data_IF_046818481484
#
_entry.id   IF_046818481484
#
_cell.length_a   1.000
_cell.length_b   1.000
_cell.length_c   1.000
_cell.angle_alpha   90.00
_cell.angle_beta   90.00
_cell.angle_gamma   90.00
#
_symmetry.space_group_name_H-M   'P 1'
#
loop_
_entity.id
_entity.type
_entity.pdbx_description
1 polymer ?
#
# COMPACT_ATOMS: atom_id res chain seq x y z
N UNK A 1 -3.26 -4.43 -30.18
CA UNK A 1 -1.72 -4.79 -31.38
C UNK A 1 -1.62 -4.72 -32.53
N UNK A 2 -2.70 -5.30 -32.91
CA UNK A 2 -2.72 -6.39 -34.63
C UNK A 2 -1.71 -7.42 -34.20
N UNK A 3 -1.63 -8.11 -35.73
CA UNK A 3 -1.15 -9.54 -35.87
C UNK A 3 0.63 -9.76 -35.23
N UNK A 4 1.41 -8.34 -35.56
CA UNK A 4 2.50 -8.26 -35.29
C UNK A 4 3.28 -8.07 -33.96
N UNK A 5 2.71 -8.25 -32.74
CA UNK A 5 2.58 -8.12 -31.56
C UNK A 5 3.24 -8.73 -31.18
N UNK A 6 4.49 -9.41 -30.30
CA UNK A 6 4.67 -10.65 -29.44
C UNK A 6 5.12 -10.12 -28.36
N UNK A 7 5.39 -9.20 -27.67
CA UNK A 7 5.88 -8.37 -26.77
C UNK A 7 4.60 -7.86 -25.86
N UNK A 8 4.69 -8.45 -24.57
CA UNK A 8 3.63 -7.88 -23.31
C UNK A 8 4.75 -7.12 -22.14
N UNK A 9 5.04 -6.27 -21.81
CA UNK A 9 5.60 -5.51 -20.82
C UNK A 9 5.47 -4.64 -20.20
N UNK A 10 5.75 -4.43 -18.83
CA UNK A 10 5.21 -3.58 -18.18
C UNK A 10 3.45 -3.03 -17.80
N UNK A 11 2.78 -4.37 -17.77
CA UNK A 11 1.48 -3.77 -17.60
C UNK A 11 1.09 -3.42 -16.25
N UNK A 12 -0.24 -2.44 -16.45
CA UNK A 12 -1.30 -2.29 -15.54
C UNK A 12 -2.42 -2.39 -15.62
N UNK A 13 -3.60 -2.68 -14.69
CA UNK A 13 -4.79 -2.99 -14.47
C UNK A 13 -5.92 -2.06 -14.50
N UNK A 14 -6.91 -1.55 -14.62
CA UNK A 14 -7.99 -0.99 -13.85
C UNK A 14 -9.09 -1.82 -14.22
N UNK A 15 -10.09 -1.65 -12.98
CA UNK A 15 -11.74 -2.12 -13.69
C UNK A 15 -12.24 -0.98 -13.54
N UNK A 16 -13.57 -0.69 -14.54
CA UNK A 16 -14.15 -0.02 -15.04
C UNK A 16 -15.27 -0.63 -15.70
N UNK A 17 -16.89 -0.04 -15.33
CA UNK A 17 -17.90 -0.50 -16.23
C UNK A 17 -18.20 -2.11 -16.09
N UNK A 18 -18.26 -2.62 -14.89
CA UNK A 18 -18.41 -4.37 -14.93
C UNK A 18 -17.07 -4.88 -15.83
N UNK A 19 -16.00 -4.19 -16.16
CA UNK A 19 -14.85 -5.24 -16.89
C UNK A 19 -13.85 -4.71 -16.44
N UNK A 20 -12.46 -5.50 -16.42
CA UNK A 20 -11.08 -5.21 -16.48
C UNK A 20 -10.64 -5.14 -17.72
N UNK A 21 -9.57 -4.02 -17.94
CA UNK A 21 -8.89 -3.44 -18.82
C UNK A 21 -6.65 -3.86 -17.92
N UNK A 22 -6.65 -4.55 -19.13
CA UNK A 22 -4.82 -4.59 -18.62
C UNK A 22 -4.36 -4.08 -20.31
N UNK A 23 -3.27 -3.41 -19.82
CA UNK A 23 -2.52 -2.46 -20.74
C UNK A 23 -1.50 -2.68 -20.62
N UNK A 24 -0.19 -2.89 -21.65
CA UNK A 24 0.59 -3.31 -21.70
C UNK A 24 1.64 -2.73 -22.86
N UNK A 25 2.86 -2.59 -22.78
CA UNK A 25 4.00 -2.21 -23.77
C UNK A 25 4.25 -3.19 -24.39
N UNK A 26 3.90 -2.54 -25.92
CA UNK A 26 4.72 -3.88 -27.49
C UNK A 26 6.20 -3.14 -27.45
N UNK A 27 7.08 -3.01 -26.11
CA UNK A 27 8.23 -2.48 -26.00
C UNK A 27 8.11 -0.78 -26.20
N UNK A 28 8.70 -0.09 -26.64
CA UNK A 28 8.85 1.44 -27.35
C UNK A 28 7.62 1.54 -28.41
N UNK A 29 6.81 0.77 -29.22
CA UNK A 29 6.27 0.84 -29.92
C UNK A 29 5.02 1.23 -29.33
N UNK A 30 4.60 1.30 -28.56
CA UNK A 30 2.96 1.53 -27.98
C UNK A 30 2.56 1.04 -27.01
N UNK A 31 1.22 0.99 -26.75
CA UNK A 31 0.78 0.73 -25.05
C UNK A 31 -0.72 -0.21 -26.08
N UNK A 32 -0.86 -0.93 -25.88
CA UNK A 32 -2.04 -2.07 -25.82
C UNK A 32 -2.87 -1.74 -24.93
N UNK A 33 -4.35 -2.32 -24.98
CA UNK A 33 -4.94 -2.42 -24.07
C UNK A 33 -5.95 -4.12 -24.17
N UNK A 34 -6.06 -4.52 -23.31
CA UNK A 34 -6.98 -6.22 -23.59
C UNK A 34 -8.19 -5.21 -22.59
N UNK A 35 -8.99 -6.36 -22.89
CA UNK A 35 -10.12 -6.09 -21.82
C UNK A 35 -10.99 -7.77 -21.85
N UNK A 36 -11.78 -8.36 -20.33
CA UNK A 36 -12.18 -9.05 -19.67
C UNK A 36 -13.32 -8.66 -18.74
N UNK A 37 -14.10 -9.99 -18.68
CA UNK A 37 -15.36 -9.76 -18.02
C UNK A 37 -14.93 -10.21 -16.15
N UNK A 38 -13.29 -10.82 -16.06
CA UNK A 38 -12.81 -11.70 -14.87
C UNK A 38 -11.95 -10.77 -14.89
N UNK A 39 -11.10 -10.70 -13.78
CA UNK A 39 -9.41 -10.37 -13.68
C UNK A 39 -8.86 -11.19 -13.75
N UNK A 40 -8.54 -13.14 -13.75
CA UNK A 40 -8.06 -13.62 -14.11
C UNK A 40 -8.15 -13.98 -15.47
N UNK A 41 -9.17 -12.99 -16.82
CA UNK A 41 -9.55 -13.34 -17.89
C UNK A 41 -10.18 -14.36 -18.49
N UNK A 42 -10.59 -15.02 -19.56
CA UNK A 42 -9.68 -14.51 -20.41
C UNK A 42 -10.00 -13.16 -21.06
N UNK A 43 -8.42 -12.30 -21.33
CA UNK A 43 -8.78 -11.43 -22.11
C UNK A 43 -8.44 -11.24 -23.37
N UNK A 44 -9.18 -10.43 -24.43
CA UNK A 44 -9.00 -10.20 -25.28
C UNK A 44 -8.27 -8.57 -25.77
N UNK A 45 -7.78 -8.92 -27.21
CA UNK A 45 -7.27 -7.49 -27.38
C UNK A 45 -8.66 -6.42 -28.38
N UNK A 46 -8.59 -4.94 -27.28
CA UNK A 46 -10.25 -4.40 -27.31
C UNK A 46 -9.61 -3.71 -28.76
N UNK A 47 -8.95 -3.60 -29.08
CA UNK A 47 -8.75 -2.54 -30.42
C UNK A 47 -7.77 -2.55 -31.28
N UNK A 48 -7.32 -3.95 -31.63
CA UNK A 48 -6.27 -4.07 -32.82
C UNK A 48 -5.24 -3.42 -33.54
N UNK A 49 -5.12 -2.11 -32.40
CA UNK A 49 -3.78 -1.50 -32.77
C UNK A 49 -3.11 -0.57 -30.93
N UNK A 50 -2.26 0.13 -31.61
CA UNK A 50 -1.85 0.70 -30.28
C UNK A 50 -3.08 1.65 -29.51
N UNK A 51 -3.32 1.44 -28.61
CA UNK A 51 -3.58 3.22 -27.76
C UNK A 51 -3.21 4.24 -27.93
N UNK A 52 -1.91 4.32 -27.32
CA UNK A 52 -1.13 5.14 -27.38
C UNK A 52 0.13 4.91 -28.24
N UNK A 53 1.00 5.59 -28.86
CA UNK A 53 1.88 5.55 -29.45
C UNK A 53 3.32 6.65 -29.87
N UNK A 54 4.51 6.82 -29.84
CA UNK A 54 5.11 5.53 -29.23
C UNK A 54 5.05 5.40 -27.51
N UNK A 55 6.34 5.17 -27.01
CA UNK A 55 6.53 4.62 -25.57
C UNK A 55 6.05 3.64 -24.99
N UNK A 56 6.15 3.58 -23.80
CA UNK A 56 6.02 2.65 -22.69
C UNK A 56 5.55 2.62 -21.40
N UNK A 57 5.89 1.86 -20.70
CA UNK A 57 5.64 1.87 -19.21
C UNK A 57 3.84 2.26 -18.80
N UNK A 58 2.36 2.09 -19.58
CA UNK A 58 1.63 2.57 -18.70
C UNK A 58 1.57 2.31 -16.97
N UNK A 59 0.98 3.66 -16.78
CA UNK A 59 -0.05 3.71 -15.47
C UNK A 59 -1.33 4.07 -15.79
N UNK A 60 -2.55 3.61 -14.99
CA UNK A 60 -3.59 3.82 -15.31
C UNK A 60 -4.25 4.60 -13.61
N UNK A 61 -4.55 5.82 -13.90
CA UNK A 61 -5.30 6.17 -12.24
C UNK A 61 -6.75 6.51 -12.67
N UNK A 62 -7.62 6.09 -11.92
CA UNK A 62 -9.46 5.55 -12.08
C UNK A 62 -9.32 6.83 -10.66
N UNK A 63 -9.73 8.31 -11.55
CA UNK A 63 -9.43 9.67 -9.95
C UNK A 63 -10.18 9.39 -9.33
N UNK A 64 -10.34 9.73 -7.96
CA UNK A 64 -11.57 9.89 -7.26
C UNK A 64 -12.64 10.70 -7.08
N UNK A 65 -12.49 11.74 -8.08
CA UNK A 65 -13.36 12.57 -8.13
C UNK A 65 -15.08 12.26 -8.88
N UNK A 66 -15.72 12.95 -9.08
CA UNK A 66 -16.82 12.65 -8.99
C UNK A 66 -17.44 11.55 -10.02
N UNK A 67 -16.26 12.25 -11.59
CA UNK A 67 -16.85 11.20 -12.60
C UNK A 67 -15.93 10.49 -12.69
N UNK A 68 -15.06 9.67 -11.27
CA UNK A 68 -13.78 9.10 -11.84
C UNK A 68 -13.30 9.00 -13.31
N UNK A 69 -12.97 10.02 -12.88
CA UNK A 69 -12.15 10.61 -14.78
C UNK A 69 -10.86 9.66 -14.46
N UNK A 70 -10.57 8.85 -15.63
CA UNK A 70 -9.55 8.05 -16.10
C UNK A 70 -8.72 8.32 -16.62
N UNK A 71 -7.49 8.15 -16.28
CA UNK A 71 -6.00 8.31 -16.36
C UNK A 71 -5.12 7.39 -17.35
N UNK A 72 -4.27 8.18 -18.16
CA UNK A 72 -3.11 7.18 -18.48
C UNK A 72 -1.68 7.98 -18.34
N UNK A 73 -0.65 7.32 -17.91
CA UNK A 73 0.42 7.94 -18.22
C UNK A 73 1.07 7.08 -18.62
N UNK A 74 2.47 7.56 -19.30
CA UNK A 74 3.14 6.74 -20.01
C UNK A 74 4.32 7.66 -20.74
N UNK A 75 5.28 6.63 -21.08
CA UNK A 75 6.45 7.47 -21.38
C UNK A 75 8.15 7.23 -20.84
N UNK A 76 9.09 7.90 -21.02
CA UNK A 76 10.31 7.62 -19.97
C UNK A 76 11.14 9.40 -20.42
N UNK A 77 11.94 8.87 -19.56
CA UNK A 77 12.69 10.76 -19.30
C UNK A 77 13.07 11.26 -20.79
N UNK A 78 13.82 10.56 -21.75
CA UNK A 78 14.49 11.21 -22.81
C UNK A 78 13.65 11.77 -23.43
N UNK A 79 12.25 11.47 -23.55
CA UNK A 79 10.96 12.42 -23.94
C UNK A 79 10.03 12.84 -22.85
N UNK A 80 9.75 12.43 -22.52
CA UNK A 80 8.85 13.08 -21.32
C UNK A 80 7.78 11.82 -20.60
N UNK A 81 7.46 12.01 -19.30
CA UNK A 81 6.19 10.94 -18.71
C UNK A 81 4.92 11.92 -19.51
N UNK A 82 4.47 11.51 -20.57
CA UNK A 82 2.93 11.98 -21.10
C UNK A 82 1.90 11.35 -20.15
N UNK A 83 0.37 12.53 -19.67
CA UNK A 83 -0.41 11.98 -19.05
C UNK A 83 -1.73 12.43 -20.45
N UNK A 84 -2.68 11.40 -20.31
CA UNK A 84 -4.05 11.47 -21.18
C UNK A 84 -5.27 11.18 -20.61
N UNK A 85 -5.72 12.04 -20.61
CA UNK A 85 -6.99 11.20 -20.27
C UNK A 85 -7.83 10.52 -21.04
N UNK A 86 -8.00 9.22 -20.72
CA UNK A 86 -9.41 8.28 -21.14
C UNK A 86 -10.48 8.67 -21.49
N UNK A 87 -11.24 8.02 -22.54
CA UNK A 87 -12.37 8.31 -22.67
C UNK A 87 -13.40 7.24 -21.42
N UNK A 88 -14.54 7.29 -21.18
CA UNK A 88 -15.47 6.15 -20.24
C UNK A 88 -14.94 4.82 -21.09
N UNK A 89 -14.88 4.90 -22.00
CA UNK A 89 -14.59 3.47 -22.71
C UNK A 89 -13.53 2.68 -22.30
N UNK A 90 -12.72 3.09 -21.85
CA UNK A 90 -11.09 2.88 -21.29
C UNK A 90 -10.05 2.08 -22.13
N UNK A 91 -10.90 2.32 -23.64
CA UNK A 91 -10.22 2.06 -24.22
C UNK A 91 -9.53 2.81 -25.63
N UNK A 92 -10.14 4.27 -25.57
CA UNK A 92 -9.73 5.50 -26.76
C UNK A 92 -9.12 6.00 -25.60
N UNK A 93 -8.46 7.71 -26.22
CA UNK A 93 -7.75 8.40 -25.36
C UNK A 93 -8.84 10.09 -25.74
N UNK A 94 -9.64 10.86 -24.92
CA UNK A 94 -10.05 11.84 -24.81
C UNK A 94 -9.57 12.84 -24.84
N UNK A 95 -8.60 12.78 -25.08
CA UNK A 95 -7.17 14.31 -25.29
C UNK A 95 -6.33 13.59 -25.59
N UNK A 96 -5.30 14.60 -26.53
CA UNK A 96 -3.83 14.42 -26.49
C UNK A 96 -3.16 14.72 -25.70
N UNK A 97 -2.12 13.52 -25.38
CA UNK A 97 -1.08 13.21 -24.40
C UNK A 97 -0.10 14.76 -24.32
N UNK A 98 -0.26 15.13 -22.57
CA UNK A 98 0.27 16.22 -22.68
C UNK A 98 1.62 15.78 -21.97
N UNK A 99 2.54 16.52 -22.09
CA UNK A 99 4.11 16.34 -21.30
C UNK A 99 4.02 16.57 -19.78
N UNK A 100 4.63 15.78 -18.40
CA UNK A 100 4.74 16.54 -17.32
C UNK A 100 5.68 16.85 -16.91
N UNK A 101 6.08 17.90 -16.23
CA UNK A 101 6.72 18.66 -15.83
C UNK A 101 7.17 18.21 -14.27
N UNK A 102 8.69 17.71 -14.04
CA UNK A 102 8.92 17.25 -12.80
C UNK A 102 10.14 18.17 -12.64
N UNK A 103 10.16 18.67 -11.25
CA UNK A 103 11.15 19.59 -10.64
C UNK A 103 11.82 18.99 -9.70
N UNK A 104 13.16 19.10 -9.42
CA UNK A 104 13.51 18.73 -8.27
C UNK A 104 15.35 17.96 -8.40
N UNK A 105 15.86 18.12 -6.99
CA UNK A 105 17.55 17.34 -7.25
C UNK A 105 17.46 15.98 -8.37
N UNK A 106 16.55 15.26 -7.55
CA UNK A 106 16.55 13.79 -7.39
C UNK A 106 15.60 13.41 -8.96
N UNK A 107 14.84 14.17 -9.82
CA UNK A 107 14.85 14.49 -11.22
C UNK A 107 15.59 14.77 -11.76
N UNK A 108 16.30 15.42 -11.71
CA UNK A 108 17.91 16.12 -12.71
C UNK A 108 18.97 15.09 -12.78
N UNK A 109 18.98 14.19 -11.67
CA UNK A 109 20.19 13.16 -11.12
C UNK A 109 19.21 12.00 -11.80
N UNK A 110 18.36 11.75 -12.18
CA UNK A 110 17.47 10.43 -12.35
C UNK A 110 18.17 10.06 -13.98
N UNK A 111 18.39 8.64 -14.04
CA UNK A 111 18.70 8.95 -15.37
C UNK A 111 17.90 8.80 -17.02
N UNK A 112 18.57 9.68 -17.72
CA UNK A 112 18.02 10.02 -19.00
C UNK A 112 16.86 8.93 -19.87
N UNK A 113 16.63 7.51 -19.27
CA UNK A 113 16.23 6.11 -19.44
C UNK A 113 15.32 5.81 -18.45
N UNK A 114 15.24 7.06 -17.42
CA UNK A 114 14.30 6.43 -16.49
C UNK A 114 12.71 6.47 -16.79
N UNK A 115 12.36 5.49 -16.37
CA UNK A 115 10.96 4.83 -16.80
C UNK A 115 10.34 4.63 -15.21
N UNK A 116 9.44 3.44 -15.25
CA UNK A 116 8.79 2.59 -14.35
C UNK A 116 8.12 3.16 -13.56
N UNK A 117 7.32 4.41 -13.61
CA UNK A 117 7.01 5.38 -12.98
C UNK A 117 5.64 4.26 -12.25
N UNK A 118 5.27 5.32 -11.48
CA UNK A 118 3.71 5.01 -10.87
C UNK A 118 2.74 6.25 -10.35
N UNK A 119 1.61 6.69 -10.89
CA UNK A 119 1.10 7.57 -10.44
C UNK A 119 -0.12 7.29 -9.41
N UNK A 120 -0.13 7.99 -8.57
CA UNK A 120 -1.43 7.30 -7.41
C UNK A 120 -1.77 8.56 -6.64
N UNK A 121 -3.16 8.38 -6.29
CA UNK A 121 -3.54 9.72 -5.37
C UNK A 121 -3.87 9.26 -4.06
N UNK A 122 -3.41 10.25 -3.39
CA UNK A 122 -3.97 10.14 -1.49
C UNK A 122 -4.07 11.54 -1.31
N UNK A 123 -5.85 11.51 -0.66
CA UNK A 123 -6.03 12.69 -0.55
C UNK A 123 -6.28 13.54 -1.50
N UNK A 124 -5.94 14.85 -1.13
CA UNK A 124 -5.92 16.06 -2.58
C UNK A 124 -4.03 16.15 -2.96
N UNK A 125 -3.66 14.47 -2.99
CA UNK A 125 -2.48 14.94 -3.58
C UNK A 125 -2.38 13.66 -4.61
N UNK A 126 -1.49 14.13 -5.57
CA UNK A 126 -1.02 12.61 -7.01
C UNK A 126 0.61 12.69 -6.41
N UNK A 127 0.59 11.83 -6.50
CA UNK A 127 1.97 11.08 -6.23
C UNK A 127 2.31 10.34 -7.22
N UNK A 128 4.18 10.65 -7.90
CA UNK A 128 4.64 10.36 -9.14
C UNK A 128 5.36 9.43 -8.54
N UNK A 129 5.64 8.05 -8.58
CA UNK A 129 7.31 7.74 -7.85
C UNK A 129 7.71 7.72 -9.46
N UNK A 130 9.18 7.04 -9.29
CA UNK A 130 10.09 6.34 -10.15
C UNK A 130 11.67 5.72 -9.80
N UNK A 131 11.85 4.81 -10.35
CA UNK A 131 12.97 3.88 -9.28
C UNK A 131 12.51 3.98 -7.96
N UNK A 132 13.20 4.54 -6.66
CA UNK A 132 13.16 4.91 -5.17
C UNK A 132 12.06 5.88 -5.06
N UNK A 133 12.75 7.48 -5.86
CA UNK A 133 12.24 8.78 -5.80
C UNK A 133 10.84 8.87 -6.00
N UNK A 134 10.31 9.88 -5.68
CA UNK A 134 9.17 10.50 -6.18
C UNK A 134 8.77 12.31 -5.82
N UNK A 135 7.89 12.15 -6.49
CA UNK A 135 7.55 13.93 -6.54
C UNK A 135 5.57 14.09 -6.46
N UNK A 136 5.43 15.31 -5.73
CA UNK A 136 3.84 15.25 -5.95
C UNK A 136 3.47 16.64 -6.15
N UNK A 137 2.48 16.82 -6.64
CA UNK A 137 1.51 17.75 -7.17
C UNK A 137 0.11 17.54 -6.89
N UNK A 138 -0.98 19.39 -6.63
CA UNK A 138 -2.53 18.97 -6.15
C UNK A 138 -2.69 18.94 -7.94
N UNK A 139 -2.23 18.71 -8.73
CA UNK A 139 -2.95 18.89 -10.51
C UNK A 139 -2.25 17.83 -10.78
N UNK A 140 -3.25 16.76 -11.37
CA UNK A 140 -2.67 15.47 -11.92
C UNK A 140 -1.67 16.17 -13.47
N UNK A 141 -2.34 16.95 -13.93
CA UNK A 141 -1.13 17.57 -14.97
C UNK A 141 0.37 17.76 -14.78
N UNK A 142 0.68 17.90 -13.14
CA UNK A 142 1.69 18.94 -13.02
C UNK A 142 1.38 20.34 -12.34
N UNK A 143 2.93 21.10 -12.63
CA UNK A 143 4.03 20.08 -12.07
C UNK A 143 4.08 19.48 -10.85
N UNK A 144 5.07 18.74 -11.41
CA UNK A 144 5.73 17.70 -10.10
C UNK A 144 6.76 18.14 -9.46
N UNK A 145 6.96 18.20 -7.70
CA UNK A 145 7.64 18.85 -7.20
C UNK A 145 8.56 17.27 -6.64
N UNK A 146 9.71 17.17 -6.39
CA UNK A 146 10.17 15.89 -5.74
C UNK A 146 10.47 16.68 -4.04
N UNK A 147 10.15 15.00 -3.35
CA UNK A 147 9.68 15.11 -2.30
C UNK A 147 10.42 14.25 -1.30
N UNK A 148 11.38 13.43 -1.74
CA UNK A 148 12.15 12.02 -1.24
C UNK A 148 12.25 10.86 -2.57
N UNK A 149 12.49 10.16 -1.21
CA UNK A 149 12.46 8.52 -1.47
C UNK A 149 12.06 7.79 -0.35
N UNK A 150 11.84 6.55 -1.15
CA UNK A 150 10.98 5.41 -1.00
C UNK A 150 11.80 3.70 -0.49
N UNK A 151 11.32 3.01 0.22
CA UNK A 151 12.56 2.05 0.07
C UNK A 151 13.89 2.04 0.07
N UNK A 152 14.68 2.68 1.08
CA UNK A 152 15.74 2.74 1.26
C UNK A 152 16.46 1.60 1.73
N UNK A 153 17.49 1.04 0.75
CA UNK A 153 17.95 0.02 0.38
C UNK A 153 17.39 -1.27 -0.38
N UNK A 154 17.02 -2.80 -0.17
CA UNK A 154 15.90 -3.76 -0.57
C UNK A 154 15.77 -3.49 -2.22
N UNK A 155 17.13 -3.42 -2.97
CA UNK A 155 17.24 -3.46 -4.45
C UNK A 155 16.53 -2.15 -5.06
N UNK A 156 16.13 -1.41 -4.10
CA UNK A 156 14.82 -0.35 -4.74
C UNK A 156 15.81 0.83 -5.69
N UNK A 157 16.28 0.45 -6.77
CA UNK A 157 17.27 1.62 -7.20
C UNK A 157 16.57 2.12 -8.55
N UNK A 158 17.18 2.56 -9.37
CA UNK A 158 16.93 2.70 -11.28
C UNK A 158 16.67 1.83 -11.77
N UNK A 159 16.92 1.05 -12.01
CA UNK A 159 16.29 -0.28 -12.35
C UNK A 159 15.39 -1.15 -11.42
N UNK A 160 14.61 -0.77 -10.60
CA UNK A 160 13.94 -1.62 -9.78
C UNK A 160 12.04 -0.77 -10.56
N UNK A 161 11.01 -1.90 -10.83
CA UNK A 161 10.00 -1.29 -10.86
C UNK A 161 9.12 -1.43 -9.82
N UNK A 162 8.19 -0.65 -9.46
CA UNK A 162 7.70 -0.60 -8.25
C UNK A 162 6.20 -0.05 -8.46
N UNK A 163 4.87 -0.43 -7.29
CA UNK A 163 3.88 0.18 -7.67
C UNK A 163 3.36 0.40 -5.99
N UNK A 164 2.11 1.60 -6.12
CA UNK A 164 1.45 1.22 -4.71
C UNK A 164 -0.08 0.37 -4.72
N UNK A 165 -0.08 0.05 -3.54
CA UNK A 165 -1.66 -0.09 -3.74
C UNK A 165 -2.62 -0.34 -2.40
N UNK A 166 -4.05 0.11 -2.29
CA UNK A 166 -4.65 -0.03 -0.83
C UNK A 166 -5.36 -1.27 -1.01
N UNK A 167 -5.08 -2.25 -0.10
CA UNK A 167 -5.78 -3.23 0.29
C UNK A 167 -6.20 -3.57 1.33
N UNK A 168 -7.31 -3.93 1.89
CA UNK A 168 -8.25 -4.20 3.35
C UNK A 168 -7.70 -3.25 4.14
N UNK A 169 -7.81 -1.82 3.70
CA UNK A 169 -7.56 -0.63 4.75
C UNK A 169 -5.68 -0.64 4.71
N UNK A 170 -5.15 -1.24 4.38
CA UNK A 170 -3.41 -1.23 4.47
C UNK A 170 -3.05 -1.00 3.07
N UNK A 171 -2.01 0.03 2.99
CA UNK A 171 -1.43 0.54 1.92
C UNK A 171 -0.19 -0.14 2.11
N UNK A 172 0.40 -0.45 0.68
CA UNK A 172 1.42 -1.76 0.01
C UNK A 172 2.23 -0.38 -0.33
N UNK A 173 3.77 -0.91 -0.45
CA UNK A 173 4.69 -0.78 -1.56
C UNK A 173 5.22 -2.15 -2.33
N UNK A 174 4.81 -2.67 -3.61
CA UNK A 174 5.64 -3.61 -4.00
C UNK A 174 6.54 -3.36 -5.31
N UNK A 175 7.48 -3.90 -5.17
CA UNK A 175 8.77 -3.58 -6.43
C UNK A 175 9.16 -4.51 -6.81
N UNK A 176 9.93 -5.00 -7.98
CA UNK A 176 10.69 -6.00 -8.63
C UNK A 176 12.06 -5.52 -8.40
N UNK A 177 12.90 -6.41 -8.70
CA UNK A 177 14.46 -6.20 -8.76
C UNK A 177 15.22 -7.10 -9.63
N UNK A 178 16.32 -7.18 -9.88
CA UNK A 178 16.69 -7.75 -10.83
C UNK A 178 17.65 -8.84 -9.78
N UNK A 179 17.78 -9.64 -9.82
CA UNK A 179 18.74 -10.97 -9.27
C UNK A 179 19.42 -11.10 -9.58
N UNK A 180 20.20 -10.59 -11.00
CA UNK A 180 21.36 -11.21 -11.40
C UNK A 180 21.80 -10.13 -13.05
N UNK A 181 22.59 -9.20 -12.04
CA UNK A 181 23.14 -8.50 -13.44
C UNK A 181 23.11 -9.10 -14.81
N UNK A 182 22.92 -8.06 -15.86
CA UNK A 182 22.91 -8.57 -16.96
C UNK A 182 22.13 -9.76 -17.62
N UNK A 183 21.11 -10.32 -16.32
CA UNK A 183 20.11 -11.52 -16.94
C UNK A 183 19.02 -10.80 -16.86
N UNK A 184 17.85 -11.01 -16.91
CA UNK A 184 16.44 -10.39 -16.76
C UNK A 184 15.57 -11.12 -16.23
N UNK A 185 16.14 -12.18 -15.44
CA UNK A 185 15.19 -12.77 -14.00
C UNK A 185 14.76 -11.50 -12.60
N UNK A 186 14.46 -11.24 -12.62
CA UNK A 186 13.54 -10.37 -11.40
C UNK A 186 12.55 -10.95 -10.46
N UNK A 187 12.92 -10.46 -9.04
CA UNK A 187 11.70 -10.78 -8.20
C UNK A 187 11.26 -9.99 -7.61
N UNK A 188 9.76 -10.07 -6.74
CA UNK A 188 9.39 -9.24 -6.27
C UNK A 188 9.18 -9.22 -4.94
N UNK A 189 9.20 -7.61 -4.00
CA UNK A 189 9.20 -7.38 -3.12
C UNK A 189 7.91 -6.97 -2.65
N UNK A 190 7.37 -6.94 -0.87
CA UNK A 190 6.24 -6.21 -1.04
C UNK A 190 6.36 -5.99 0.65
N UNK A 191 6.43 -4.58 0.91
CA UNK A 191 5.82 -3.98 2.15
C UNK A 191 5.03 -3.09 2.27
N UNK A 192 4.91 -2.91 4.20
CA UNK A 192 3.96 -1.92 4.81
C UNK A 192 4.51 -0.82 4.24
N UNK A 193 3.59 0.14 3.42
CA UNK A 193 3.61 1.56 3.53
C UNK A 193 2.37 2.64 4.09
N UNK A 194 3.40 3.44 4.66
CA UNK A 194 2.42 4.72 5.50
C UNK A 194 2.67 6.08 4.76
N UNK A 195 1.79 7.05 5.26
CA UNK A 195 2.29 8.45 4.78
C UNK A 195 1.91 9.08 6.78
N UNK A 196 3.21 9.47 6.34
CA UNK A 196 3.30 10.90 7.56
C UNK A 196 2.37 11.54 7.68
N UNK A 197 2.41 12.47 9.14
CA UNK A 197 1.59 13.53 8.71
C UNK A 197 1.82 14.60 8.36
N UNK A 198 2.59 15.05 7.92
CA UNK A 198 3.02 15.55 6.07
C UNK A 198 2.56 14.98 5.23
N UNK A 199 1.98 13.92 4.92
CA UNK A 199 2.07 13.32 3.45
C UNK A 199 2.65 12.46 3.18
N UNK A 200 3.65 12.35 3.63
CA UNK A 200 5.34 11.78 3.01
C UNK A 200 5.31 10.19 3.13
N UNK A 201 5.73 9.22 1.65
CA UNK A 201 5.50 8.63 2.30
C UNK A 201 6.66 7.32 3.04
N UNK A 202 5.96 6.88 3.70
CA UNK A 202 7.60 5.85 4.40
C UNK A 202 6.83 4.01 4.33
N UNK A 203 7.97 3.73 3.61
CA UNK A 203 8.60 2.01 3.47
C UNK A 203 8.81 1.68 4.69
N UNK A 204 8.11 0.47 5.46
CA UNK A 204 9.00 0.06 6.45
C UNK A 204 9.83 -1.36 6.24
N UNK A 205 10.77 -0.43 5.53
CA UNK A 205 11.38 -1.80 5.27
C UNK A 205 12.53 -2.35 6.00
N UNK A 206 12.28 -1.58 7.53
CA UNK A 206 13.00 -2.38 8.82
C UNK A 206 11.41 -3.73 9.13
N UNK A 207 11.04 -3.82 8.62
CA UNK A 207 9.90 -5.34 8.65
C UNK A 207 10.72 -6.36 8.25
N UNK A 208 11.30 -5.97 7.14
CA UNK A 208 11.44 -6.62 6.20
C UNK A 208 12.89 -7.12 6.74
N UNK A 209 13.78 -6.71 6.75
CA UNK A 209 15.01 -6.40 7.87
C UNK A 209 15.01 -7.65 8.91
N UNK A 210 13.84 -7.72 9.65
CA UNK A 210 13.96 -8.33 10.87
C UNK A 210 13.05 -9.25 10.60
N UNK A 211 12.09 -9.67 9.55
CA UNK A 211 11.59 -10.68 9.92
C UNK A 211 11.02 -11.66 8.53
N UNK A 212 11.07 -10.83 7.33
CA UNK A 212 11.05 -11.71 6.44
C UNK A 212 11.31 -11.17 5.26
N UNK A 213 12.42 -11.53 4.55
CA UNK A 213 12.87 -10.82 3.45
C UNK A 213 12.06 -9.83 2.03
N UNK A 214 11.17 -10.72 1.94
CA UNK A 214 10.29 -10.43 0.64
C UNK A 214 8.70 -10.12 0.72
N UNK A 215 8.24 -10.21 2.14
CA UNK A 215 6.85 -10.48 1.92
C UNK A 215 6.33 -9.88 3.54
N UNK A 216 5.36 -9.63 3.64
CA UNK A 216 4.68 -8.86 5.05
C UNK A 216 3.39 -9.81 5.36
N UNK A 217 2.30 -9.38 6.16
CA UNK A 217 1.36 -10.41 6.56
C UNK A 217 1.39 -11.57 7.16
N UNK A 218 2.72 -11.75 7.60
CA UNK A 218 2.74 -13.03 8.70
C UNK A 218 4.01 -12.48 10.07
N UNK A 219 3.19 -13.28 11.13
CA UNK A 219 4.25 -13.44 12.28
C UNK A 219 4.51 -13.75 13.38
N UNK A 220 5.13 -13.91 14.63
CA UNK A 220 5.27 -14.61 15.26
C UNK A 220 4.93 -14.25 16.74
N UNK A 221 4.21 -15.14 17.46
CA UNK A 221 4.03 -14.60 19.26
C UNK A 221 5.21 -14.60 19.73
N UNK A 222 5.90 -14.97 19.54
CA UNK A 222 7.79 -14.70 20.01
C UNK A 222 7.77 -13.46 19.90
N UNK A 223 7.26 -12.58 19.38
CA UNK A 223 8.48 -11.44 18.28
C UNK A 223 7.89 -10.61 20.63
N UNK A 224 9.38 -9.44 20.36
CA UNK A 224 9.15 -8.77 21.40
C UNK A 224 8.14 -7.64 21.07
N UNK A 225 7.83 -7.22 19.85
CA UNK A 225 6.76 -6.17 19.67
C UNK A 225 6.24 -6.58 18.35
N UNK A 226 4.68 -6.81 18.07
CA UNK A 226 3.95 -6.15 16.52
C UNK A 226 3.63 -4.93 16.49
N UNK A 227 4.00 -4.19 15.64
CA UNK A 227 3.79 -3.00 15.92
C UNK A 227 1.87 -2.77 15.24
N UNK A 228 1.23 -2.31 15.86
CA UNK A 228 -0.10 -2.32 14.96
C UNK A 228 -0.36 -1.78 13.84
N UNK A 229 0.18 -0.41 13.47
CA UNK A 229 0.31 -0.03 12.02
C UNK A 229 0.64 -1.31 11.08
N UNK A 230 0.81 -2.34 11.53
CA UNK A 230 1.72 -3.77 10.40
C UNK A 230 0.28 -4.37 10.45
N UNK A 231 -0.58 -4.02 10.78
CA UNK A 231 -2.19 -4.64 10.69
C UNK A 231 -2.65 -5.46 9.22
N UNK A 232 -3.15 -6.53 9.17
CA UNK A 232 -3.40 -7.29 8.18
C UNK A 232 -4.62 -6.31 6.99
N UNK A 233 -5.85 -6.28 8.15
CA UNK A 233 -6.98 -5.85 7.82
C UNK A 233 -7.46 -4.69 9.03
N UNK A 234 -8.60 -3.83 8.42
CA UNK A 234 -8.90 -2.97 9.33
C UNK A 234 -10.61 -2.65 9.16
N UNK A 235 -11.33 -2.54 10.26
CA UNK A 235 -12.53 -2.08 10.28
C UNK A 235 -12.43 -0.92 9.59
N UNK A 236 -13.47 0.17 9.13
CA UNK A 236 -13.64 1.37 8.77
C UNK A 236 -13.32 2.93 10.23
N UNK A 237 -13.23 3.49 9.79
CA UNK A 237 -12.69 4.92 10.14
C UNK A 237 -11.30 5.00 11.06
N UNK A 238 -10.48 3.82 11.20
CA UNK A 238 -9.38 3.52 11.98
C UNK A 238 -8.30 4.44 10.77
N UNK A 239 -7.07 4.91 11.35
CA UNK A 239 -5.91 5.57 10.86
C UNK A 239 -5.13 6.10 11.68
N UNK A 240 -3.50 5.74 10.42
CA UNK A 240 -2.66 5.75 10.75
C UNK A 240 -1.95 7.37 11.61
N UNK A 241 -1.33 7.21 12.44
CA UNK A 241 -0.39 8.77 12.35
C UNK A 241 0.80 8.40 13.07
N UNK A 242 1.62 9.30 12.88
CA UNK A 242 2.94 9.26 12.94
C UNK A 242 4.34 9.69 12.02
N UNK A 243 5.28 9.81 12.45
CA UNK A 243 6.54 9.87 11.38
C UNK A 243 7.69 8.71 11.08
N UNK A 244 8.54 8.82 10.50
CA UNK A 244 9.12 7.91 10.17
C UNK A 244 10.22 7.80 11.80
N UNK A 245 10.68 8.69 12.37
CA UNK A 245 11.16 8.93 13.53
C UNK A 245 10.99 8.28 14.68
N UNK A 246 9.44 8.83 14.88
CA UNK A 246 9.13 8.43 16.38
C UNK A 246 7.74 6.99 16.12
N UNK A 247 7.80 6.42 14.59
CA UNK A 247 6.47 5.34 14.39
C UNK A 247 5.40 5.69 14.25
N UNK A 248 4.57 4.32 14.51
CA UNK A 248 3.36 4.85 14.01
C UNK A 248 2.16 4.30 14.72
N UNK A 249 0.93 5.49 15.62
CA UNK A 249 0.07 4.62 16.29
C UNK A 249 -1.22 4.51 15.32
N UNK A 250 -2.18 3.65 15.34
CA UNK A 250 -3.68 3.47 14.85
C UNK A 250 -4.28 4.78 15.62
N UNK A 251 -5.29 5.38 15.52
CA UNK A 251 -6.02 6.10 15.87
C UNK A 251 -7.76 6.02 15.08
N UNK A 252 -8.35 6.52 15.74
CA UNK A 252 -10.23 6.95 15.23
C UNK A 252 -10.52 5.16 15.79
N UNK A 253 -10.45 4.73 16.69
CA UNK A 253 -10.85 3.73 17.19
C UNK A 253 -12.31 3.81 17.94
N UNK A 254 -13.04 3.02 18.01
CA UNK A 254 -14.21 3.37 18.23
C UNK A 254 -14.87 1.81 19.17
N UNK A 255 -16.51 2.08 19.85
CA UNK A 255 -16.89 0.81 19.57
C UNK A 255 -16.94 0.00 18.41
N UNK A 256 -17.00 -1.17 18.43
CA UNK A 256 -17.37 -1.91 17.20
C UNK A 256 -15.88 -1.84 16.51
N UNK A 257 -14.85 -1.57 16.37
CA UNK A 257 -13.68 -1.22 15.93
C UNK A 257 -13.10 -2.89 16.03
N UNK A 258 -12.20 -3.26 14.81
CA UNK A 258 -11.08 -4.10 14.73
C UNK A 258 -10.08 -3.83 13.75
N UNK A 259 -9.08 -4.77 14.46
CA UNK A 259 -7.82 -5.24 13.60
C UNK A 259 -7.61 -6.06 13.58
N UNK A 260 -7.44 -6.66 12.39
CA UNK A 260 -6.62 -8.14 11.52
C UNK A 260 -5.12 -8.16 11.82
N UNK A 261 -4.59 -9.20 11.97
CA UNK A 261 -3.09 -9.83 12.19
C UNK A 261 -3.21 -11.16 11.08
N UNK A 262 -2.67 -11.03 10.39
CA UNK A 262 -2.70 -12.61 9.72
C UNK A 262 -1.77 -13.23 9.76
N UNK A 263 -1.65 -14.92 10.45
CA UNK A 263 -0.99 -15.92 10.30
C UNK A 263 -0.03 -15.51 11.03
N UNK A 264 -0.41 -14.97 12.28
CA UNK A 264 0.50 -15.04 13.98
C UNK A 264 0.73 -16.45 14.12
N UNK A 265 2.00 -17.10 14.10
CA UNK A 265 2.42 -18.50 14.56
C UNK A 265 2.49 -18.33 15.88
N UNK A 266 1.77 -19.18 16.68
CA UNK A 266 2.07 -19.31 17.85
C UNK A 266 2.97 -20.44 18.30
N UNK A 267 4.27 -20.18 18.38
CA UNK A 267 4.77 -21.70 18.76
C UNK A 267 5.62 -21.10 20.40
N UNK A 268 5.66 -22.42 21.07
CA UNK A 268 5.30 -22.06 22.48
C UNK A 268 4.08 -21.88 23.53
N UNK A 269 4.35 -21.56 24.46
CA UNK A 269 3.51 -21.47 25.49
C UNK A 269 3.23 -19.74 25.55
N UNK A 270 2.03 -19.21 25.32
CA UNK A 270 1.49 -17.67 25.59
C UNK A 270 0.47 -17.58 26.53
N UNK A 271 0.64 -16.74 27.74
CA UNK A 271 -0.62 -16.70 29.11
C UNK A 271 -0.71 -15.38 28.70
N UNK A 272 -0.15 -14.75 28.00
CA UNK A 272 -0.58 -12.68 28.25
C UNK A 272 -0.53 -12.07 27.13
N UNK A 273 -1.24 -11.08 26.95
CA UNK A 273 -1.55 -10.24 26.03
C UNK A 273 -0.95 -8.94 26.59
N UNK A 274 -0.21 -8.24 26.20
CA UNK A 274 0.21 -6.90 26.13
C UNK A 274 0.82 -5.84 24.96
N UNK A 275 0.01 -4.69 25.25
CA UNK A 275 -0.18 -3.70 24.37
C UNK A 275 0.23 -2.17 25.33
N UNK A 276 0.75 -1.31 24.58
CA UNK A 276 0.80 -0.23 24.57
C UNK A 276 -0.02 0.73 24.11
N UNK A 277 -0.40 1.30 24.98
CA UNK A 277 -1.66 2.23 24.28
C UNK A 277 -1.72 4.01 24.81
N UNK A 278 -2.16 5.03 23.94
CA UNK A 278 -3.02 6.14 24.32
C UNK A 278 -4.04 5.98 24.64
N UNK A 279 -4.96 6.58 25.82
CA UNK A 279 -6.27 6.73 25.90
C UNK A 279 -6.56 7.77 26.76
N UNK A 280 -7.11 8.71 26.32
CA UNK A 280 -7.84 10.16 26.58
C UNK A 280 -8.71 9.83 27.01
N UNK A 281 -9.79 9.11 26.98
CA UNK A 281 -11.35 9.04 27.78
C UNK A 281 -11.84 8.14 27.42
N UNK A 282 -12.76 7.98 28.63
CA UNK A 282 -14.12 7.17 28.65
C UNK A 282 -13.50 5.53 28.74
N UNK A 283 -14.15 4.38 29.05
CA UNK A 283 -14.31 2.91 29.55
C UNK A 283 -14.44 2.18 28.07
N UNK A 284 -13.75 1.13 28.37
CA UNK A 284 -13.78 0.06 27.46
C UNK A 284 -12.71 -0.99 27.51
N UNK A 285 -12.84 -2.01 26.89
CA UNK A 285 -11.78 -3.39 26.75
C UNK A 285 -11.24 -3.94 25.02
N UNK A 286 -10.53 -4.58 25.38
CA UNK A 286 -9.59 -4.93 23.97
C UNK A 286 -9.64 -5.84 23.96
N UNK A 287 -10.61 -6.89 23.08
CA UNK A 287 -11.04 -8.46 22.95
C UNK A 287 -10.01 -8.75 22.56
N UNK A 288 -9.17 -9.92 22.09
CA UNK A 288 -8.34 -11.32 21.37
C UNK A 288 -8.41 -11.85 21.22
N UNK A 289 -9.11 -11.74 19.87
CA UNK A 289 -10.40 -12.88 19.13
C UNK A 289 -9.12 -14.17 18.41
N UNK A 290 -9.16 -15.24 17.98
CA UNK A 290 -8.38 -16.36 17.19
C UNK A 290 -9.48 -16.35 16.01
N UNK A 291 -8.67 -16.55 14.53
CA UNK A 291 -9.67 -16.73 13.22
C UNK A 291 -10.55 -16.21 12.61
N UNK A 292 -11.63 -15.76 13.43
CA UNK A 292 -12.30 -14.70 12.92
C UNK A 292 -13.52 -13.82 14.21
N UNK A 293 -13.87 -12.85 13.79
CA UNK A 293 -14.41 -12.00 14.80
C UNK A 293 -15.81 -12.80 15.68
N UNK A 294 -16.28 -13.59 15.48
CA UNK A 294 -16.95 -14.70 16.15
C UNK A 294 -15.87 -15.94 16.68
N UNK A 295 -14.43 -15.85 16.63
CA UNK A 295 -14.12 -17.20 16.83
C UNK A 295 -13.61 -17.02 18.46
N UNK A 296 -12.27 -18.15 18.72
CA UNK A 296 -12.38 -18.37 20.23
C UNK A 296 -11.76 -16.62 20.49
N UNK A 297 -12.71 -16.53 21.87
CA UNK A 297 -12.27 -15.39 22.53
C UNK A 297 -11.20 -16.03 23.59
N UNK A 298 -10.03 -15.18 23.16
CA UNK A 298 -8.88 -15.57 24.01
C UNK A 298 -8.38 -14.99 25.09
N UNK A 299 -9.11 -13.49 25.14
CA UNK A 299 -8.75 -12.76 26.28
C UNK A 299 -9.05 -11.43 25.89
N UNK A 300 -9.22 -10.36 27.18
CA UNK A 300 -9.63 -8.99 27.09
C UNK A 300 -9.19 -8.31 28.23
N UNK A 301 -8.46 -7.30 27.93
CA UNK A 301 -8.11 -6.15 28.91
C UNK A 301 -9.14 -5.08 28.95
N UNK A 302 -9.26 -5.17 29.72
CA UNK A 302 -10.37 -3.66 30.30
C UNK A 302 -9.46 -2.16 30.50
N UNK A 303 -9.62 -1.20 29.86
CA UNK A 303 -9.27 0.11 29.80
C UNK A 303 -10.32 0.96 30.61
N UNK A 304 -9.86 1.38 31.42
CA UNK A 304 -10.66 2.40 32.50
C UNK A 304 -9.52 3.86 32.89
N UNK A 305 -10.05 4.88 32.03
CA UNK A 305 -9.35 6.24 32.17
C UNK A 305 -10.15 6.96 33.12
N UNK A 306 -9.38 7.27 34.51
CA UNK A 306 -9.86 7.76 35.90
C UNK A 306 -8.77 9.60 35.24
N UNK A 307 -9.51 10.32 36.21
CA UNK A 307 -8.88 11.64 36.30
C UNK A 307 -7.68 11.68 36.42
N UNK A 308 -6.67 12.21 35.64
CA UNK A 308 -5.18 12.00 36.24
C UNK A 308 -4.61 11.05 35.13
N UNK A 309 -5.03 10.18 34.95
CA UNK A 309 -4.66 8.59 34.10
C UNK A 309 -3.54 9.23 33.55
N UNK A 310 -2.27 8.44 33.21
CA UNK A 310 -1.65 9.62 32.15
C UNK A 310 -2.00 8.87 31.03
N UNK A 311 -1.40 9.32 29.76
CA UNK A 311 -1.95 9.37 28.65
C UNK A 311 -1.26 7.76 27.84
N UNK A 312 -0.26 7.52 27.80
CA UNK A 312 0.43 6.36 27.11
C UNK A 312 0.28 5.44 28.61
N UNK A 313 -0.04 4.03 28.38
CA UNK A 313 0.57 3.26 29.06
C UNK A 313 0.73 2.00 28.47
N UNK A 314 0.81 1.19 29.32
CA UNK A 314 0.58 -0.67 28.98
C UNK A 314 -0.29 -1.48 29.69
N UNK A 315 -0.86 -2.39 28.90
CA UNK A 315 -2.11 -3.14 29.61
C UNK A 315 -2.10 -4.11 29.40
N UNK A 316 -2.92 -5.17 30.11
CA UNK A 316 -2.18 -6.66 29.58
C UNK A 316 -3.33 -7.31 30.23
N UNK A 317 -3.68 -8.42 29.35
CA UNK A 317 -4.77 -9.55 30.18
C UNK A 317 -3.97 -11.09 30.09
N UNK A 318 -4.43 -11.95 30.97
CA UNK A 318 -3.95 -13.36 30.79
C UNK A 318 -4.64 -14.08 29.30
N UNK A 319 -4.09 -14.68 28.60
CA UNK A 319 -5.08 -14.83 27.40
C UNK A 319 -5.14 -16.49 27.25
N UNK A 320 -6.18 -17.29 26.52
CA UNK A 320 -5.91 -18.98 26.61
C UNK A 320 -4.92 -19.19 25.84
N UNK A 321 -4.06 -20.50 26.35
CA UNK A 321 -3.22 -20.66 25.30
C UNK A 321 -3.50 -21.82 24.10
N UNK A 322 -2.96 -21.09 23.03
CA UNK A 322 -3.63 -21.34 21.82
C UNK A 322 -2.25 -21.89 20.71
N UNK A 323 -2.41 -22.67 19.70
CA UNK A 323 -0.83 -23.06 19.07
C UNK A 323 -1.03 -23.03 17.77
N UNK A 324 -0.40 -23.20 16.49
CA UNK A 324 0.03 -22.98 15.34
C UNK A 324 -0.13 -21.51 14.72
N UNK A 325 -0.99 -21.48 13.58
CA UNK A 325 -0.96 -20.31 12.86
C UNK A 325 -2.37 -19.69 13.02
N UNK A 326 -2.64 -18.75 13.08
CA UNK A 326 -3.99 -17.79 13.82
C UNK A 326 -4.00 -16.83 13.23
N UNK A 327 -5.39 -16.31 12.71
CA UNK A 327 -5.24 -15.10 12.59
C UNK A 327 -5.99 -14.36 14.16
N UNK A 328 -5.73 -13.35 14.27
CA UNK A 328 -5.83 -12.82 15.57
C UNK A 328 -6.21 -11.50 15.20
N UNK A 329 -7.50 -10.94 15.38
CA UNK A 329 -8.51 -9.69 15.81
C UNK A 329 -7.92 -9.42 17.37
N UNK A 330 -7.52 -7.83 17.02
CA UNK A 330 -8.19 -6.77 18.28
C UNK A 330 -9.53 -6.40 17.89
N UNK A 331 -10.71 -6.61 18.68
CA UNK A 331 -11.88 -5.87 18.93
C UNK A 331 -12.18 -5.03 19.84
N UNK A 332 -12.66 -3.91 19.59
CA UNK A 332 -12.54 -2.39 20.33
C UNK A 332 -14.05 -2.60 21.07
N UNK A 333 -14.30 -2.93 22.13
CA UNK A 333 -15.85 -2.42 23.03
C UNK A 333 -15.60 -1.00 23.53
N UNK A 334 -15.85 -0.02 23.43
CA UNK A 334 -15.93 1.28 24.27
C UNK A 334 -17.36 1.82 24.60
N UNK A 335 -17.48 2.68 25.45
CA UNK A 335 -18.57 4.01 25.56
C UNK A 335 -18.44 5.10 24.52
N UNK A 336 -19.53 5.75 24.51
CA UNK A 336 -19.35 6.72 24.02
C UNK A 336 -18.24 7.96 23.57
N UNK A 337 -17.58 7.83 25.25
CA UNK A 337 -16.33 8.97 25.24
C UNK A 337 -14.85 7.96 25.14
N UNK A 338 -15.11 6.80 24.68
CA UNK A 338 -13.86 6.18 23.91
C UNK A 338 -13.10 6.39 23.24
N UNK A 339 -11.71 7.09 23.80
CA UNK A 339 -10.70 7.39 23.16
C UNK A 339 -9.18 6.62 23.11
N UNK A 340 -8.73 6.14 22.23
CA UNK A 340 -7.62 5.16 22.36
C UNK A 340 -6.66 5.29 20.82
N UNK A 341 -5.39 5.42 21.11
CA UNK A 341 -4.82 4.72 19.95
C UNK A 341 -4.12 4.01 20.75
N UNK A 342 -3.68 2.40 19.53
CA UNK A 342 -2.33 1.66 19.96
C UNK A 342 -1.65 1.77 19.24
N UNK A 343 -0.29 1.56 19.75
CA UNK A 343 0.75 1.42 19.14
C UNK A 343 1.68 0.24 18.84
N UNK A 344 1.63 -0.42 19.75
CA UNK A 344 2.59 -1.88 19.35
C UNK A 344 1.24 -2.90 20.60
N UNK A 345 1.77 -3.79 20.26
CA UNK A 345 1.03 -5.29 21.42
C UNK A 345 2.21 -6.35 20.92
N UNK A 346 2.12 -7.56 22.08
CA UNK A 346 3.33 -8.92 22.09
C UNK A 346 2.42 -9.97 22.99
N UNK A 347 3.07 -11.08 22.81
CA UNK A 347 2.16 -12.04 23.81
C UNK A 347 3.64 -12.77 24.77
N UNK A 348 3.45 -12.85 25.56
CA UNK A 348 3.97 -13.37 27.11
C UNK A 348 3.81 -14.80 26.91
N UNK A 349 4.90 -14.76 28.30
CA UNK A 349 4.59 -16.20 29.06
C UNK A 349 4.32 -15.62 30.40
#
# INVERSE_FOLDING_TARGET
MGDSSSDCWAGDAATRNGKYYFYFSDRRRGIGVMESYSPAGPFKDAINKPLVSPLHDPTILIDDDINKTPYILYGEKSDSYFIARLNDDMISIAESPKPISIKGEEWEKAPNWMDKYYLFKHNNTYYLSWGRDYAVSKNIYGPYYCVGAVGNGHHLNEFAHGSFFWWKGQFYHIWCYYIRPGYKYRESIITYCHFDNNGNIVTDTDFLDKHFYTGVGQYNSSWHKIEAEWYYEISSGIKKKGSRENGFVLTGIKNGSWIKFANVNFEGINEKFVSSINCTGGKGTIEIIADSLSGLHLGAVSINVANNSPLHRIVSCKIENIKGVKDIYLKFIGDENYKMEIDYFKFCN
#
